data_IF_080930617782
#
_entry.id   IF_080930617782
#
_cell.length_a   1.000
_cell.length_b   1.000
_cell.length_c   1.000
_cell.angle_alpha   90.00
_cell.angle_beta   90.00
_cell.angle_gamma   90.00
#
_symmetry.space_group_name_H-M   'P 1'
#
loop_
_entity.id
_entity.type
_entity.pdbx_description
1 polymer ?
#
# COMPACT_ATOMS: atom_id res chain seq x y z
N UNK A 1 -0.27 -21.61 -10.28
CA UNK A 1 -0.42 -23.08 -10.00
C UNK A 1 -1.23 -23.48 -9.13
N UNK A 2 -0.91 -22.47 -8.17
CA UNK A 2 -1.58 -22.95 -6.56
C UNK A 2 -3.07 -22.81 -6.53
N UNK A 3 -3.31 -21.29 -7.02
CA UNK A 3 -5.03 -21.48 -7.21
C UNK A 3 -5.25 -21.81 -8.48
N UNK A 4 -4.42 -22.20 -9.66
CA UNK A 4 -5.77 -22.94 -10.43
C UNK A 4 -5.89 -24.56 -9.74
N UNK A 5 -5.16 -25.16 -8.63
CA UNK A 5 -5.70 -26.09 -8.50
C UNK A 5 -6.68 -26.19 -6.96
N UNK A 6 -7.02 -24.74 -7.03
CA UNK A 6 -7.98 -24.26 -5.94
C UNK A 6 -9.73 -24.61 -6.74
N UNK A 7 -10.44 -25.56 -6.27
CA UNK A 7 -11.75 -25.13 -7.00
C UNK A 7 -12.67 -24.10 -6.12
N UNK A 8 -12.34 -23.37 -5.27
CA UNK A 8 -13.41 -21.96 -4.92
C UNK A 8 -12.66 -20.90 -5.10
N UNK A 9 -12.35 -19.74 -6.09
CA UNK A 9 -11.27 -18.84 -6.01
C UNK A 9 -12.00 -17.79 -4.54
N UNK A 10 -13.28 -18.01 -4.40
CA UNK A 10 -13.71 -16.78 -3.41
C UNK A 10 -13.39 -17.37 -2.19
N UNK A 11 -12.52 -18.31 -1.83
CA UNK A 11 -12.60 -18.33 -0.21
C UNK A 11 -11.23 -17.73 0.04
N UNK A 12 -10.90 -17.11 -0.58
CA UNK A 12 -8.88 -16.93 -0.96
C UNK A 12 -9.11 -15.11 -1.09
N UNK A 13 -8.79 -13.85 -0.45
CA UNK A 13 -8.17 -12.96 -0.50
C UNK A 13 -7.00 -12.32 -0.79
N UNK A 14 -6.84 -12.11 -2.24
CA UNK A 14 -5.30 -11.92 -3.47
C UNK A 14 -5.18 -10.20 -3.20
N UNK A 15 -4.56 -10.83 -2.70
CA UNK A 15 -3.66 -8.74 -2.59
C UNK A 15 -2.39 -8.59 -3.26
N UNK A 16 -2.62 -7.15 -3.96
CA UNK A 16 -1.88 -7.03 -5.15
C UNK A 16 -1.15 -5.90 -4.79
N UNK A 17 -0.36 -4.86 -5.49
CA UNK A 17 0.33 -3.60 -5.62
C UNK A 17 0.94 -3.18 -6.88
N UNK A 18 0.71 -2.27 -6.94
CA UNK A 18 1.44 -0.91 -8.06
C UNK A 18 2.36 -0.41 -7.18
N UNK A 19 3.63 -0.51 -7.62
CA UNK A 19 4.91 0.22 -6.96
C UNK A 19 5.14 1.84 -7.46
N UNK A 20 4.84 2.96 -6.85
CA UNK A 20 5.20 4.03 -6.67
C UNK A 20 6.73 4.60 -7.71
N UNK A 21 6.66 6.03 -8.01
CA UNK A 21 8.09 6.54 -8.20
C UNK A 21 9.32 5.83 -7.69
N UNK A 22 10.40 6.33 -8.35
CA UNK A 22 11.71 6.02 -8.14
C UNK A 22 12.52 4.72 -8.05
N UNK A 23 11.21 3.47 -8.69
CA UNK A 23 12.14 2.03 -8.06
C UNK A 23 12.34 1.90 -9.91
N UNK A 24 13.60 2.02 -10.14
CA UNK A 24 14.03 2.04 -11.86
C UNK A 24 13.76 0.62 -12.08
N UNK A 25 13.56 -0.37 -11.36
CA UNK A 25 13.59 -1.60 -11.81
C UNK A 25 12.40 -2.13 -12.46
N UNK A 26 11.45 -1.46 -11.61
CA UNK A 26 9.83 -1.61 -12.04
C UNK A 26 9.32 -0.39 -12.82
N UNK A 27 9.08 -0.62 -13.80
CA UNK A 27 8.51 0.67 -14.92
C UNK A 27 9.18 1.89 -15.09
N UNK A 28 10.72 1.80 -14.94
CA UNK A 28 11.80 2.87 -15.08
C UNK A 28 11.73 3.75 -13.91
N UNK A 29 11.07 3.53 -12.83
CA UNK A 29 10.89 4.57 -11.58
C UNK A 29 9.59 5.27 -11.68
N UNK A 30 8.49 5.18 -13.05
CA UNK A 30 7.41 5.85 -13.56
C UNK A 30 6.79 6.03 -11.95
N UNK A 31 6.12 7.02 -11.77
CA UNK A 31 4.87 7.52 -11.17
C UNK A 31 3.73 6.74 -11.06
N UNK A 32 2.91 6.42 -10.09
CA UNK A 32 1.57 5.63 -9.81
C UNK A 32 0.39 7.21 -10.95
N UNK A 33 -0.16 6.08 -12.17
CA UNK A 33 -1.05 7.10 -12.76
C UNK A 33 -1.99 5.95 -13.33
N UNK A 34 -2.92 6.28 -13.80
CA UNK A 34 -3.67 5.34 -15.09
C UNK A 34 -3.13 4.14 -15.70
N UNK A 35 -2.62 4.71 -16.46
CA UNK A 35 -1.48 4.07 -17.24
C UNK A 35 -0.53 3.13 -16.33
N UNK A 36 0.08 3.27 -15.79
CA UNK A 36 1.13 2.43 -14.61
C UNK A 36 0.19 1.58 -14.03
N UNK A 37 -0.95 2.01 -13.64
CA UNK A 37 -2.11 0.84 -12.90
C UNK A 37 -2.92 -0.01 -13.32
N UNK A 38 -3.14 0.40 -15.23
CA UNK A 38 -3.41 -0.61 -15.87
C UNK A 38 -2.48 -1.29 -16.17
N UNK A 39 -1.09 -1.18 -16.60
CA UNK A 39 0.00 -2.09 -17.21
C UNK A 39 0.03 -3.24 -15.84
N UNK A 40 -0.32 -2.90 -14.38
CA UNK A 40 0.53 -3.37 -13.19
C UNK A 40 -0.85 -4.33 -13.06
N UNK A 41 -1.89 -4.01 -13.09
CA UNK A 41 -3.34 -4.90 -13.02
C UNK A 41 -2.99 -5.64 -14.14
N UNK A 42 -3.13 -5.35 -15.22
CA UNK A 42 -3.58 -6.17 -16.17
C UNK A 42 -1.83 -7.37 -16.07
N UNK A 43 -0.88 -7.35 -15.77
CA UNK A 43 0.24 -8.27 -15.60
C UNK A 43 -0.28 -8.38 -14.33
N UNK A 44 -0.57 -8.40 -13.47
CA UNK A 44 -0.93 -9.53 -11.96
C UNK A 44 -1.98 -10.00 -12.33
N UNK A 45 -3.27 -9.81 -13.18
CA UNK A 45 -4.41 -10.76 -13.09
C UNK A 45 -3.97 -12.14 -13.77
N UNK A 46 -2.85 -11.38 -15.18
CA UNK A 46 -2.37 -12.66 -16.08
C UNK A 46 -0.98 -13.64 -15.19
N UNK A 47 -0.95 -12.78 -14.32
CA UNK A 47 0.26 -13.73 -13.69
C UNK A 47 -0.30 -14.52 -12.52
N UNK A 48 -1.18 -14.16 -11.62
CA UNK A 48 -2.21 -14.73 -10.67
C UNK A 48 -3.47 -15.78 -11.36
N UNK A 49 -3.36 -15.24 -12.64
CA UNK A 49 -4.53 -16.40 -13.46
C UNK A 49 -5.79 -16.01 -12.76
N UNK A 50 -6.36 -15.11 -12.42
CA UNK A 50 -7.51 -14.47 -12.03
C UNK A 50 -7.99 -13.63 -12.62
N UNK A 51 -9.57 -13.40 -12.60
CA UNK A 51 -10.16 -12.37 -13.39
C UNK A 51 -9.96 -10.98 -12.77
N UNK A 52 -10.42 -11.38 -11.03
CA UNK A 52 -9.89 -9.99 -10.36
C UNK A 52 -9.23 -10.02 -9.00
N UNK A 53 -8.83 -8.74 -8.58
CA UNK A 53 -8.19 -8.69 -7.03
C UNK A 53 -8.89 -8.62 -6.13
N UNK A 54 -9.28 -9.26 -4.88
CA UNK A 54 -9.99 -8.74 -3.98
C UNK A 54 -9.17 -7.11 -3.10
N UNK A 55 -7.98 -6.83 -3.05
CA UNK A 55 -6.83 -6.00 -2.50
C UNK A 55 -6.25 -5.51 -3.58
N UNK A 56 -6.73 -4.18 -4.05
CA UNK A 56 -5.25 -3.55 -5.23
C UNK A 56 -4.51 -2.49 -3.90
N UNK A 57 -3.72 -2.14 -3.76
CA UNK A 57 -2.66 -1.35 -3.41
C UNK A 57 -2.01 -0.18 -3.81
N UNK A 58 -2.13 0.83 -3.36
CA UNK A 58 -0.45 1.43 -3.74
C UNK A 58 0.36 1.45 -2.83
N UNK A 59 1.26 1.09 -3.44
CA UNK A 59 2.64 0.45 -2.45
C UNK A 59 3.36 1.37 -1.53
N UNK A 60 3.48 2.80 -2.41
CA UNK A 60 3.94 4.31 -1.71
C UNK A 60 3.25 5.26 -2.50
N UNK A 61 3.24 6.00 -1.70
CA UNK A 61 2.87 7.65 -2.48
C UNK A 61 3.98 7.99 -3.52
N UNK A 62 3.45 9.08 -4.72
CA UNK A 62 4.13 9.36 -5.44
C UNK A 62 5.12 10.80 -5.08
N UNK A 63 4.50 10.96 -3.95
CA UNK A 63 5.45 12.54 -3.39
C UNK A 63 6.29 11.95 -2.34
N UNK A 64 6.81 10.64 -2.30
CA UNK A 64 7.53 9.75 -1.19
C UNK A 64 6.55 10.64 0.10
N UNK A 65 7.30 9.49 1.56
CA UNK A 65 6.62 9.18 2.68
C UNK A 65 8.14 9.42 3.71
N UNK A 66 7.80 9.32 5.16
CA UNK A 66 8.91 8.89 5.81
C UNK A 66 9.56 7.44 6.26
N UNK A 67 8.12 6.71 5.52
CA UNK A 67 8.79 5.14 5.45
C UNK A 67 9.77 4.24 4.93
N UNK A 68 10.03 3.49 4.76
CA UNK A 68 11.42 2.93 4.79
C UNK A 68 12.26 3.86 5.18
N UNK A 69 12.64 3.83 6.68
CA UNK A 69 13.59 4.30 7.51
C UNK A 69 14.10 6.14 6.88
N UNK A 70 13.17 6.63 6.40
CA UNK A 70 13.21 8.01 5.84
C UNK A 70 13.12 8.95 6.83
N UNK A 71 12.49 8.54 7.83
CA UNK A 71 11.93 9.59 9.04
C UNK A 71 12.91 11.01 9.23
N UNK A 72 14.30 10.61 9.48
CA UNK A 72 14.97 11.69 9.13
C UNK A 72 15.35 12.64 8.23
N UNK A 73 15.12 11.73 7.08
CA UNK A 73 15.51 12.61 5.59
C UNK A 73 14.29 13.02 5.22
N UNK A 74 13.11 13.19 5.76
CA UNK A 74 11.78 13.23 5.09
C UNK A 74 11.64 14.61 5.55
N UNK A 75 11.17 15.30 3.88
CA UNK A 75 11.30 16.99 4.48
C UNK A 75 9.83 17.18 3.32
N UNK A 76 8.77 17.59 3.82
CA UNK A 76 7.46 17.56 3.00
C UNK A 76 7.36 18.97 2.16
N UNK A 77 8.19 19.88 2.58
CA UNK A 77 8.18 21.65 2.22
C UNK A 77 8.25 22.36 0.88
N UNK A 78 8.77 21.05 -0.14
CA UNK A 78 8.91 21.23 -1.47
C UNK A 78 7.97 20.82 -2.18
N UNK A 79 6.71 19.67 -1.47
CA UNK A 79 5.42 19.21 -1.75
C UNK A 79 4.56 20.26 -2.26
N UNK A 80 3.92 20.03 -3.71
CA UNK A 80 3.32 20.94 -4.12
C UNK A 80 1.51 20.13 -4.01
N UNK A 81 0.96 20.33 -3.11
CA UNK A 81 -0.05 19.92 -1.95
C UNK A 81 -1.38 20.02 -3.63
N UNK A 82 -1.31 21.19 -4.33
CA UNK A 82 -2.50 21.52 -5.55
C UNK A 82 -2.04 19.91 -6.15
N UNK A 83 -0.66 19.62 -6.37
CA UNK A 83 -0.70 18.88 -7.77
C UNK A 83 -1.18 16.82 -7.33
N UNK A 84 -0.23 17.26 -5.70
CA UNK A 84 -0.34 15.91 -5.03
C UNK A 84 -2.38 15.79 -4.98
N UNK A 85 -2.64 16.71 -4.76
CA UNK A 85 -4.47 16.30 -4.52
C UNK A 85 -5.21 16.04 -5.61
N UNK A 86 -4.78 16.49 -6.86
CA UNK A 86 -5.11 16.10 -8.45
C UNK A 86 -4.58 15.08 -8.64
N UNK A 87 -3.48 14.12 -8.28
CA UNK A 87 -2.75 12.71 -8.56
C UNK A 87 -3.63 12.05 -7.79
N UNK A 88 -4.20 12.11 -6.46
CA UNK A 88 -5.41 11.33 -5.78
C UNK A 88 -6.20 11.33 -6.16
N UNK A 89 -6.95 12.25 -6.99
CA UNK A 89 -7.96 12.32 -7.30
C UNK A 89 -8.35 11.14 -8.56
N UNK A 90 -7.01 11.86 -9.77
CA UNK A 90 -7.23 10.75 -11.10
C UNK A 90 -6.74 9.62 -10.65
N UNK A 91 -6.04 8.91 -9.73
CA UNK A 91 -5.93 7.55 -9.08
C UNK A 91 -6.74 7.26 -8.81
N UNK A 92 -7.69 8.11 -7.84
CA UNK A 92 -9.25 7.48 -7.15
C UNK A 92 -10.24 7.10 -8.54
N UNK A 93 -10.56 8.02 -9.31
CA UNK A 93 -11.29 7.92 -10.51
C UNK A 93 -11.04 6.95 -11.37
N UNK A 94 -9.58 6.66 -11.39
CA UNK A 94 -9.56 5.75 -12.39
C UNK A 94 -9.58 4.10 -11.68
N UNK A 95 -9.27 3.82 -10.07
CA UNK A 95 -9.80 2.38 -9.34
C UNK A 95 -10.98 2.65 -9.29
N UNK A 96 -11.49 3.54 -9.30
CA UNK A 96 -13.25 3.37 -9.26
C UNK A 96 -13.96 2.49 -10.45
N UNK A 97 -13.34 3.08 -11.66
CA UNK A 97 -13.43 2.64 -12.55
C UNK A 97 -13.20 1.15 -12.70
N UNK A 98 -12.12 0.76 -12.07
CA UNK A 98 -11.72 -0.83 -12.29
C UNK A 98 -12.62 -1.73 -10.91
N UNK A 99 -12.90 -1.12 -10.35
CA UNK A 99 -13.93 -1.43 -9.20
C UNK A 99 -15.45 -1.80 -9.76
N UNK A 100 -15.48 -0.99 -10.51
CA UNK A 100 -16.84 -1.14 -11.33
C UNK A 100 -17.29 -1.80 -12.28
N UNK A 101 -16.11 -1.88 -13.08
CA UNK A 101 -15.67 -3.23 -13.97
C UNK A 101 -15.01 -4.71 -13.19
N UNK A 102 -15.38 -4.51 -12.32
CA UNK A 102 -15.12 -6.28 -11.52
C UNK A 102 -13.70 -6.42 -11.38
N UNK A 103 -12.87 -5.36 -11.70
CA UNK A 103 -11.20 -6.02 -11.82
C UNK A 103 -10.55 -6.03 -10.22
N UNK A 104 -11.37 -5.16 -9.56
CA UNK A 104 -10.91 -4.57 -8.32
C UNK A 104 -12.43 -4.98 -7.22
N UNK A 105 -12.13 -5.38 -6.45
CA UNK A 105 -12.98 -5.59 -5.45
C UNK A 105 -13.01 -4.38 -4.00
N UNK A 106 -11.66 -3.86 -4.09
CA UNK A 106 -11.11 -2.99 -2.40
C UNK A 106 -9.88 -2.43 -2.88
N UNK A 107 -9.71 -1.15 -2.72
CA UNK A 107 -8.54 -0.18 -2.71
C UNK A 107 -8.32 -0.09 -1.50
N UNK A 108 -6.49 -0.40 -1.32
CA UNK A 108 -5.74 -0.04 -0.16
C UNK A 108 -4.47 0.94 -0.52
N UNK A 109 -4.17 1.29 0.30
CA UNK A 109 -2.87 1.94 0.58
C UNK A 109 -1.38 1.45 1.56
N UNK A 110 -0.32 1.95 1.29
CA UNK A 110 1.05 0.79 1.73
C UNK A 110 1.88 2.42 1.91
N UNK A 111 2.45 2.34 3.18
CA UNK A 111 3.50 3.13 3.12
C UNK A 111 3.05 4.82 3.20
N UNK A 112 1.70 5.27 3.54
CA UNK A 112 0.86 5.93 3.48
C UNK A 112 1.22 6.89 4.80
N UNK A 113 1.10 8.37 4.72
CA UNK A 113 1.18 9.01 5.99
C UNK A 113 -0.21 9.64 6.41
N UNK A 114 -0.74 9.63 7.59
CA UNK A 114 -1.58 10.11 8.37
C UNK A 114 -2.56 11.60 7.07
N UNK A 115 -2.00 12.25 7.17
CA UNK A 115 -2.24 13.40 5.81
C UNK A 115 -2.94 12.96 4.79
N UNK A 116 -1.90 12.01 3.94
CA UNK A 116 -2.01 11.03 3.18
C UNK A 116 -3.51 10.95 2.73
N UNK A 117 -3.45 9.23 3.56
CA UNK A 117 -4.83 8.95 4.07
C UNK A 117 -5.52 9.77 3.89
N UNK A 118 -6.21 10.94 5.23
CA UNK A 118 -7.01 11.93 5.00
C UNK A 118 -7.41 12.12 3.35
N UNK A 119 -6.07 12.94 3.23
CA UNK A 119 -6.49 13.43 1.05
C UNK A 119 -7.40 11.92 0.39
N UNK A 120 -6.92 10.88 0.31
CA UNK A 120 -7.63 10.06 -0.28
C UNK A 120 -8.96 9.77 0.19
N UNK A 121 -9.48 9.81 1.69
CA UNK A 121 -10.81 9.50 2.05
C UNK A 121 -11.80 11.09 1.71
N UNK A 122 -10.83 12.21 1.85
CA UNK A 122 -11.59 13.67 1.23
C UNK A 122 -11.98 13.55 -0.11
N UNK A 123 -11.44 13.30 -0.78
CA UNK A 123 -11.61 12.78 -2.68
C UNK A 123 -12.18 12.35 -2.80
N UNK A 124 -12.65 11.04 -1.92
CA UNK A 124 -13.02 9.87 -2.29
C UNK A 124 -14.90 10.40 -2.06
N UNK A 125 -15.16 11.00 -0.76
CA UNK A 125 -16.36 11.31 -0.12
C UNK A 125 -16.48 12.57 -1.36
N UNK A 126 -16.27 13.56 -1.22
CA UNK A 126 -15.89 14.76 -2.31
C UNK A 126 -17.00 14.08 -3.95
N UNK A 127 -15.90 13.46 -4.11
CA UNK A 127 -16.22 12.49 -5.61
C UNK A 127 -17.15 11.63 -5.59
N UNK A 128 -17.78 10.88 -4.79
CA UNK A 128 -18.21 9.96 -4.61
C UNK A 128 -17.41 8.77 -4.75
N UNK A 129 -16.25 8.34 -4.92
CA UNK A 129 -15.41 7.34 -5.28
C UNK A 129 -14.81 6.34 -4.16
N UNK A 130 -14.95 5.49 -5.04
CA UNK A 130 -15.26 4.43 -4.15
C UNK A 130 -13.47 4.10 -2.88
N UNK A 131 -13.73 3.89 -1.57
CA UNK A 131 -13.35 4.34 -0.51
C UNK A 131 -11.48 3.80 -0.06
N UNK A 132 -10.58 3.64 0.84
CA UNK A 132 -9.59 2.99 0.89
C UNK A 132 -10.22 1.74 1.41
N UNK A 133 -10.11 1.21 1.98
CA UNK A 133 -10.08 0.01 3.35
C UNK A 133 -9.24 -0.65 3.75
N UNK A 134 -7.65 -0.40 3.66
CA UNK A 134 -6.86 -0.58 4.40
C UNK A 134 -5.21 0.74 4.45
N UNK A 135 -4.52 0.22 5.20
CA UNK A 135 -3.28 0.92 5.18
C UNK A 135 -1.89 -0.24 5.31
N UNK A 136 -1.55 -0.83 4.87
CA UNK A 136 0.01 -1.48 5.01
C UNK A 136 1.14 -0.68 4.93
N UNK A 137 1.39 -0.58 6.86
CA UNK A 137 2.52 0.15 7.00
C UNK A 137 3.62 -0.88 8.21
N UNK A 138 4.80 -0.26 8.28
CA UNK A 138 5.86 -0.58 9.21
C UNK A 138 5.01 -0.84 10.53
N UNK A 139 5.02 -1.98 11.65
CA UNK A 139 4.65 -1.57 12.48
C UNK A 139 4.59 -2.95 13.22
N UNK A 140 5.80 -2.49 14.16
CA UNK A 140 6.33 -3.77 15.55
C UNK A 140 6.59 -3.28 16.67
N UNK A 141 6.65 -3.42 18.18
CA UNK A 141 6.88 -3.02 18.99
C UNK A 141 8.47 -2.24 19.05
N UNK A 142 9.21 -2.33 17.71
CA UNK A 142 10.54 -1.45 17.83
C UNK A 142 10.05 -0.13 16.73
N UNK A 143 9.05 0.21 15.92
CA UNK A 143 8.68 0.66 15.16
C UNK A 143 6.89 1.11 15.58
N UNK A 144 7.15 2.34 16.38
CA UNK A 144 5.55 2.83 16.72
C UNK A 144 4.89 3.75 15.88
N UNK A 145 5.89 4.36 14.70
CA UNK A 145 4.62 5.72 13.88
C UNK A 145 3.16 5.44 13.83
N UNK A 146 2.64 4.17 13.69
CA UNK A 146 1.37 4.08 13.56
C UNK A 146 0.72 4.84 14.51
N UNK A 147 1.18 4.50 15.98
CA UNK A 147 -0.13 5.37 17.01
C UNK A 147 0.28 6.49 17.37
N UNK A 148 1.12 6.89 16.68
CA UNK A 148 1.07 8.44 17.17
C UNK A 148 -0.59 9.30 15.88
N UNK A 149 -1.09 8.97 15.15
CA UNK A 149 -1.48 9.58 14.42
C UNK A 149 -2.48 8.84 13.74
N UNK A 150 -1.91 7.81 12.67
CA UNK A 150 -2.70 7.03 11.64
C UNK A 150 -3.64 6.05 12.51
N UNK A 151 -3.22 5.43 13.97
CA UNK A 151 -3.87 4.71 14.60
C UNK A 151 -5.59 5.37 14.99
N UNK A 152 -5.35 6.57 15.19
CA UNK A 152 -6.64 7.50 15.40
C UNK A 152 -7.48 7.80 13.82
N UNK A 153 -6.76 8.10 12.84
CA UNK A 153 -7.18 8.03 11.41
C UNK A 153 -8.03 6.31 11.39
N UNK A 154 -7.36 5.34 11.33
CA UNK A 154 -7.59 4.39 10.62
C UNK A 154 -8.75 3.67 11.87
N UNK A 155 -8.89 4.13 12.98
CA UNK A 155 -10.10 3.98 13.61
C UNK A 155 -11.16 4.89 13.35
N UNK A 156 -11.32 6.10 13.71
CA UNK A 156 -12.49 7.08 12.59
C UNK A 156 -12.91 6.98 11.52
N UNK A 157 -12.05 6.19 10.63
CA UNK A 157 -12.38 6.01 9.24
C UNK A 157 -12.88 4.60 9.05
N UNK A 158 -12.36 3.68 9.55
CA UNK A 158 -12.62 2.22 9.03
C UNK A 158 -11.97 1.76 8.77
N UNK A 159 -10.61 1.98 8.46
CA UNK A 159 -9.46 1.52 7.81
C UNK A 159 -8.58 0.43 8.73
N UNK A 160 -8.61 -0.79 8.02
CA UNK A 160 -7.34 -1.35 8.79
C UNK A 160 -5.67 -1.77 8.61
N UNK A 161 -5.62 -1.81 9.57
CA UNK A 161 -3.70 -1.70 9.66
C UNK A 161 -3.39 -3.40 9.03
N UNK A 162 -2.81 -3.16 7.92
CA UNK A 162 -2.04 -4.33 7.62
C UNK A 162 -0.56 -3.92 8.00
N UNK A 163 -0.51 -4.77 8.94
CA UNK A 163 1.30 -4.88 9.68
C UNK A 163 2.24 -5.61 8.69
N UNK A 164 3.35 -4.76 8.05
CA UNK A 164 4.34 -5.79 7.86
C UNK A 164 5.93 -5.41 8.80
N UNK A 165 6.81 -6.33 8.74
CA UNK A 165 7.72 -6.08 9.60
C UNK A 165 7.31 -6.46 11.35
N UNK A 166 6.29 -7.37 11.44
CA UNK A 166 5.94 -7.45 13.28
C UNK A 166 7.26 -8.05 13.58
N UNK A 167 7.86 -8.58 13.42
CA UNK A 167 8.99 -9.44 13.98
C UNK A 167 10.15 -8.28 14.26
N UNK A 168 10.29 -7.09 13.45
CA UNK A 168 11.31 -5.94 13.31
C UNK A 168 12.62 -7.15 12.25
N UNK A 169 12.31 -7.55 11.35
CA UNK A 169 13.02 -8.19 11.22
C UNK A 169 13.40 -9.61 11.58
N UNK A 170 13.25 -9.89 12.14
CA UNK A 170 13.61 -11.13 13.00
C UNK A 170 14.07 -10.69 14.57
N UNK A 171 14.31 -9.66 15.27
CA UNK A 171 14.58 -9.19 16.13
C UNK A 171 13.84 -9.12 17.50
N UNK A 172 12.55 -9.34 17.10
CA UNK A 172 12.06 -9.73 18.31
C UNK A 172 11.98 -10.92 18.44
N UNK A 173 11.67 -11.75 17.71
CA UNK A 173 11.98 -13.36 17.86
C UNK A 173 12.80 -13.93 18.66
N UNK A 174 13.95 -13.32 19.28
CA UNK A 174 14.94 -13.80 20.24
C UNK A 174 15.97 -14.27 20.01
N UNK A 175 15.97 -14.66 18.51
CA UNK A 175 17.12 -15.04 17.94
C UNK A 175 18.75 -14.59 18.08
N UNK A 176 18.62 -12.93 18.13
CA UNK A 176 19.53 -12.78 18.33
C UNK A 176 20.37 -12.12 19.49
N UNK A 177 19.68 -12.56 20.71
CA UNK A 177 20.22 -12.25 22.50
C UNK A 177 21.15 -13.05 22.73
N UNK A 178 22.06 -12.64 23.28
CA UNK A 178 23.83 -12.86 23.73
C UNK A 178 24.41 -12.48 22.26
N UNK A 179 24.12 -11.84 21.50
CA UNK A 179 24.86 -11.34 20.65
C UNK A 179 24.76 -12.47 19.31
N UNK A 180 24.74 -13.23 19.12
CA UNK A 180 24.05 -14.45 17.78
C UNK A 180 23.57 -13.80 16.99
N UNK A 181 24.37 -14.07 15.87
CA UNK A 181 23.42 -13.97 14.64
C UNK A 181 23.58 -15.05 13.81
N UNK A 182 21.92 -16.65 13.72
CA UNK A 182 22.33 -17.23 13.57
C UNK A 182 22.66 -17.95 11.55
N UNK A 183 23.05 -18.53 11.22
CA UNK A 183 23.42 -18.80 9.75
C UNK A 183 22.38 -18.64 9.19
N UNK A 184 21.83 -17.65 8.16
CA UNK A 184 21.00 -17.32 6.95
C UNK A 184 19.76 -16.70 7.46
N UNK A 185 20.45 -15.63 8.55
CA UNK A 185 19.44 -15.15 8.77
C UNK A 185 19.21 -13.36 8.59
N UNK A 186 18.75 -12.57 9.06
CA UNK A 186 18.28 -11.17 7.80
C UNK A 186 19.33 -9.96 8.08
N UNK A 187 20.49 -10.30 9.67
CA UNK A 187 21.23 -9.91 9.86
C UNK A 187 22.62 -10.27 9.80
#
# INVERSE_FOLDING_TARGET
>A
NWLRKRKKRDDIIIATKVVGIGNKTVREGKPINEHTIEEALTKSLKRLNTDYIDLYQLHWPNRGSYHFRQNWAYNPSNQNTKKIKQDIFDILNFLSKKVKEGKIRNIGLSNETAWGTMQFIKIANENNFDHVVSIQNEYSLLCRFYDTDLAEVSHNENISLLSYSPLAAGLLSGKYQDGKVPEKSRL
#
